data_IF_966459288262
#
_entry.id   IF_966459288262
#
_cell.length_a   1.000
_cell.length_b   1.000
_cell.length_c   1.000
_cell.angle_alpha   90.00
_cell.angle_beta   90.00
_cell.angle_gamma   90.00
#
_symmetry.space_group_name_H-M   'P 1'
#
loop_
_entity.id
_entity.type
_entity.pdbx_description
1 polymer ?
#
# COMPACT_ATOMS: atom_id res chain seq x y z
N UNK A 1 -19.56 7.30 4.60
CA UNK A 1 -20.42 6.68 5.57
C UNK A 1 -20.02 5.49 5.84
N UNK A 2 -19.62 5.21 7.26
CA UNK A 2 -19.26 4.33 8.26
C UNK A 2 -20.20 3.09 8.13
N UNK A 3 -20.02 2.00 7.61
CA UNK A 3 -20.50 0.77 7.22
C UNK A 3 -21.27 0.39 8.73
N UNK A 4 -20.30 0.84 9.94
CA UNK A 4 -20.91 0.27 11.17
C UNK A 4 -21.79 1.03 11.64
N UNK A 5 -21.30 2.56 12.16
CA UNK A 5 -22.40 3.27 12.66
C UNK A 5 -22.78 4.24 11.78
N UNK A 6 -23.00 3.93 10.75
CA UNK A 6 -24.32 4.34 9.72
C UNK A 6 -23.88 6.23 9.65
N UNK A 7 -22.77 6.59 9.94
CA UNK A 7 -22.65 8.33 10.25
C UNK A 7 -21.11 8.33 9.47
N UNK A 8 -21.45 9.43 8.66
CA UNK A 8 -20.16 10.59 8.17
C UNK A 8 -19.52 10.35 9.38
N UNK A 9 -18.22 9.73 8.76
CA UNK A 9 -16.72 9.55 9.46
C UNK A 9 -15.57 10.43 9.23
N UNK A 10 -14.50 10.65 9.69
CA UNK A 10 -13.31 10.53 8.63
C UNK A 10 -12.47 9.59 8.48
N UNK A 11 -11.88 9.04 7.59
CA UNK A 11 -11.84 8.00 7.23
C UNK A 11 -10.41 8.12 6.47
N UNK A 12 -9.58 7.12 6.14
CA UNK A 12 -7.95 6.87 5.91
C UNK A 12 -8.31 6.02 4.98
N UNK A 13 -7.93 6.53 3.60
CA UNK A 13 -7.57 5.46 2.57
C UNK A 13 -6.27 5.35 2.26
N UNK A 14 -5.81 3.76 1.94
CA UNK A 14 -4.58 3.66 2.18
C UNK A 14 -4.52 2.73 0.56
N UNK A 15 -3.71 2.62 -0.34
CA UNK A 15 -3.80 2.24 -1.57
C UNK A 15 -2.48 1.62 -1.93
N UNK A 16 -2.79 -0.18 -2.32
CA UNK A 16 -1.28 -1.28 -2.46
C UNK A 16 -1.90 -1.40 -3.82
N UNK A 17 -0.03 -2.19 -4.23
CA UNK A 17 -0.35 -2.73 -5.41
C UNK A 17 -0.64 -3.95 -4.90
N UNK A 18 -0.78 -4.77 -5.69
CA UNK A 18 -1.44 -6.29 -5.15
C UNK A 18 -0.22 -7.44 -6.30
N UNK A 19 0.03 -6.90 -7.67
CA UNK A 19 1.08 -7.29 -8.24
C UNK A 19 1.80 -6.54 -9.55
N UNK A 20 2.55 -6.36 -9.48
CA UNK A 20 3.06 -5.69 -10.87
C UNK A 20 3.37 -6.24 -12.37
N UNK A 21 2.80 -5.29 -13.09
CA UNK A 21 2.63 -5.91 -14.41
C UNK A 21 4.60 -6.21 -15.04
N UNK A 22 4.27 -6.53 -16.06
CA UNK A 22 5.65 -6.84 -16.57
C UNK A 22 5.77 -5.75 -17.20
N UNK A 23 5.37 -4.40 -17.61
CA UNK A 23 5.95 -3.25 -18.17
C UNK A 23 4.59 -2.58 -17.04
N UNK A 24 5.62 -1.46 -16.40
CA UNK A 24 4.85 -0.42 -15.87
C UNK A 24 4.98 0.99 -16.22
N UNK A 25 3.92 1.52 -16.52
CA UNK A 25 3.46 2.56 -17.13
C UNK A 25 3.37 3.83 -15.59
N UNK A 26 4.59 4.86 -15.57
CA UNK A 26 4.19 5.91 -14.50
C UNK A 26 3.73 7.45 -15.34
N UNK A 27 2.57 7.76 -14.67
CA UNK A 27 2.27 9.08 -15.58
C UNK A 27 2.38 9.92 -13.92
N UNK A 28 3.40 10.71 -13.73
CA UNK A 28 3.20 11.78 -13.11
C UNK A 28 1.82 13.01 -13.83
N UNK A 29 1.12 12.66 -12.06
CA UNK A 29 -0.08 14.35 -12.52
C UNK A 29 0.47 15.47 -12.06
N UNK A 30 0.56 16.02 -12.97
CA UNK A 30 1.73 17.17 -12.74
C UNK A 30 0.71 18.60 -13.40
N UNK A 31 -0.57 18.17 -13.68
CA UNK A 31 -1.74 19.02 -14.31
C UNK A 31 -2.61 19.59 -12.52
N UNK A 32 -2.59 20.14 -12.30
CA UNK A 32 -4.17 20.69 -11.31
C UNK A 32 -5.10 21.74 -11.98
N UNK A 33 -6.06 21.63 -11.82
CA UNK A 33 -7.14 22.41 -12.60
C UNK A 33 -8.02 23.20 -11.23
N UNK A 34 -7.86 24.32 -11.41
CA UNK A 34 -9.55 25.14 -10.66
C UNK A 34 -10.48 25.42 -11.54
N UNK A 35 -11.63 25.95 -10.98
CA UNK A 35 -12.52 26.46 -12.14
C UNK A 35 -11.86 27.91 -12.32
N UNK A 36 -11.30 28.22 -12.30
CA UNK A 36 -10.34 29.61 -12.69
C UNK A 36 -9.04 29.81 -14.06
N UNK A 37 -8.07 28.70 -13.13
CA UNK A 37 -6.88 28.28 -13.51
C UNK A 37 -6.35 26.91 -13.86
N UNK A 38 -5.66 26.55 -14.97
CA UNK A 38 -5.07 25.31 -15.24
C UNK A 38 -3.59 25.94 -14.89
N UNK A 39 -2.41 25.00 -13.88
CA UNK A 39 -1.21 24.87 -13.74
C UNK A 39 -1.10 23.75 -13.79
N UNK A 40 0.50 24.23 -14.57
CA UNK A 40 1.61 23.05 -13.97
C UNK A 40 2.73 22.61 -13.29
N UNK A 41 2.33 21.56 -12.70
CA UNK A 41 3.56 21.58 -11.91
C UNK A 41 4.63 21.09 -12.07
N UNK A 42 5.88 21.94 -12.13
CA UNK A 42 7.25 22.25 -12.55
C UNK A 42 8.21 21.69 -11.94
N UNK A 43 7.77 20.57 -10.44
CA UNK A 43 8.67 20.47 -9.67
C UNK A 43 9.46 19.54 -10.34
N UNK A 44 10.75 19.14 -10.51
CA UNK A 44 11.91 18.44 -10.65
C UNK A 44 11.48 16.52 -10.26
N UNK A 45 11.27 15.86 -10.45
CA UNK A 45 11.22 14.61 -9.99
C UNK A 45 12.40 13.79 -10.22
N UNK A 46 12.96 13.60 -9.53
CA UNK A 46 14.44 12.30 -9.62
C UNK A 46 13.91 10.79 -9.57
N UNK A 47 14.08 10.28 -10.63
CA UNK A 47 13.56 8.58 -10.66
C UNK A 47 14.96 7.81 -10.82
N UNK A 48 15.01 6.86 -10.26
CA UNK A 48 16.52 6.11 -10.79
C UNK A 48 16.37 5.25 -12.72
N UNK A 49 17.19 4.69 -13.21
CA UNK A 49 17.44 4.58 -14.03
C UNK A 49 17.28 3.54 -14.29
N UNK A 50 18.10 2.63 -13.35
CA UNK A 50 17.67 1.20 -13.35
C UNK A 50 17.84 1.14 -11.69
N UNK A 51 16.95 -0.30 -11.73
CA UNK A 51 16.74 -0.52 -10.48
C UNK A 51 15.71 -0.03 -9.55
N UNK A 52 14.01 0.33 -10.19
CA UNK A 52 12.86 0.81 -9.38
C UNK A 52 12.63 -0.33 -8.41
N UNK A 53 12.77 0.23 -7.12
CA UNK A 53 12.09 -1.09 -6.54
C UNK A 53 11.03 -0.64 -5.66
N UNK A 54 9.84 -1.76 -5.56
CA UNK A 54 8.30 -1.57 -5.68
C UNK A 54 8.02 -2.25 -4.18
N UNK A 55 9.51 -2.77 -3.47
CA UNK A 55 8.07 -3.77 -2.65
C UNK A 55 7.31 -3.20 -1.27
N UNK A 56 7.83 -1.73 -1.02
CA UNK A 56 7.73 -1.36 0.30
C UNK A 56 5.86 -0.75 -0.39
N UNK A 57 5.56 -0.97 -1.57
CA UNK A 57 3.99 -0.47 -2.10
C UNK A 57 3.29 -1.40 -2.37
N UNK A 58 3.56 -2.93 -2.40
CA UNK A 58 3.22 -3.89 -2.65
C UNK A 58 2.31 -4.46 -1.28
N UNK A 59 1.16 -5.08 -1.72
CA UNK A 59 0.26 -5.81 -0.32
C UNK A 59 1.28 -6.65 0.04
N UNK A 60 1.52 -6.81 1.40
CA UNK A 60 2.04 -7.20 2.23
C UNK A 60 1.84 -8.91 2.68
N UNK A 61 1.23 -9.13 1.50
CA UNK A 61 0.52 -11.07 1.26
C UNK A 61 1.41 -11.21 0.41
N UNK A 62 2.26 -10.75 -0.44
CA UNK A 62 3.30 -11.12 -1.09
C UNK A 62 4.58 -12.12 -1.16
N UNK A 63 5.02 -11.01 0.15
CA UNK A 63 6.72 -11.04 0.83
C UNK A 63 6.55 -12.16 1.84
N UNK A 64 5.54 -12.56 2.36
CA UNK A 64 5.48 -13.59 3.27
C UNK A 64 4.81 -14.48 2.83
N UNK A 65 4.04 -14.96 1.61
CA UNK A 65 3.75 -16.49 1.08
C UNK A 65 4.95 -17.08 0.59
N UNK A 66 6.11 -16.79 0.16
CA UNK A 66 7.38 -17.48 -0.85
C UNK A 66 8.52 -17.56 0.19
N UNK A 67 8.91 -16.86 1.34
CA UNK A 67 9.82 -17.09 2.37
C UNK A 67 8.91 -18.13 3.20
N UNK A 68 8.07 -18.48 3.24
CA UNK A 68 6.76 -19.57 4.47
C UNK A 68 6.87 -20.52 3.93
N UNK A 69 7.24 -20.88 2.83
CA UNK A 69 6.48 -22.29 1.71
C UNK A 69 7.81 -23.16 2.04
N UNK A 70 8.58 -22.92 1.99
CA UNK A 70 10.43 -23.33 2.07
C UNK A 70 10.81 -23.34 3.03
N UNK A 71 10.02 -23.06 5.08
CA UNK A 71 10.63 -22.71 6.08
C UNK A 71 10.56 -23.92 6.75
N UNK A 72 9.41 -24.34 6.84
CA UNK A 72 9.12 -25.86 7.77
C UNK A 72 7.90 -26.69 7.67
N UNK A 73 8.77 -27.74 7.34
CA UNK A 73 8.60 -29.12 7.56
C UNK A 73 8.61 -28.56 9.25
N UNK A 74 7.20 -29.20 9.87
CA UNK A 74 7.45 -29.66 11.87
C UNK A 74 6.55 -28.52 12.50
N UNK A 75 5.64 -28.89 12.90
CA UNK A 75 4.44 -28.64 13.69
C UNK A 75 3.63 -26.68 14.44
N UNK A 76 2.70 -26.92 14.13
CA UNK A 76 1.69 -25.40 14.07
C UNK A 76 1.34 -26.04 15.88
N UNK A 77 2.08 -24.41 17.06
CA UNK A 77 1.94 -24.08 17.51
C UNK A 77 0.83 -22.82 17.67
N UNK A 78 -0.10 -23.03 18.32
CA UNK A 78 -1.14 -21.44 18.03
C UNK A 78 -0.30 -20.49 19.36
N UNK A 79 -0.28 -18.90 18.61
CA UNK A 79 -0.14 -18.18 19.41
C UNK A 79 -1.15 -17.78 20.28
N UNK A 80 -0.98 -17.95 21.62
CA UNK A 80 -2.45 -17.25 22.12
C UNK A 80 -2.71 -15.76 22.27
N UNK A 81 -3.48 -15.09 21.68
CA UNK A 81 -4.16 -13.98 22.29
C UNK A 81 -3.81 -13.76 23.87
N UNK A 82 -3.20 -12.70 24.07
CA UNK A 82 -3.12 -12.43 25.50
C UNK A 82 -4.37 -11.30 25.93
N UNK A 83 -5.72 -10.90 26.40
CA UNK A 83 -6.35 -10.35 26.70
C UNK A 83 -5.74 -9.63 27.93
N UNK A 84 -5.63 -8.28 28.09
CA UNK A 84 -4.74 -7.18 29.05
C UNK A 84 -6.40 -6.26 29.07
N UNK A 85 -7.05 -6.46 30.05
CA UNK A 85 -7.91 -5.25 30.70
C UNK A 85 -6.58 -5.06 31.77
N UNK A 86 -6.86 -3.19 32.07
CA UNK A 86 -6.54 -2.37 33.11
C UNK A 86 -6.51 -1.21 32.99
N UNK A 87 -7.10 -0.75 33.47
CA UNK A 87 -7.43 0.82 33.83
C UNK A 87 -8.10 1.81 32.98
#
# INVERSE_FOLDING_TARGET
MCHRCKKRQKSTKKFWVQKLPKVLCLHLKRFHWTSYLRNKITTYVEFPLRGLDMRGYLLQGWIGTLHSIWQTGGSLVPLQRQHSDSD
#
